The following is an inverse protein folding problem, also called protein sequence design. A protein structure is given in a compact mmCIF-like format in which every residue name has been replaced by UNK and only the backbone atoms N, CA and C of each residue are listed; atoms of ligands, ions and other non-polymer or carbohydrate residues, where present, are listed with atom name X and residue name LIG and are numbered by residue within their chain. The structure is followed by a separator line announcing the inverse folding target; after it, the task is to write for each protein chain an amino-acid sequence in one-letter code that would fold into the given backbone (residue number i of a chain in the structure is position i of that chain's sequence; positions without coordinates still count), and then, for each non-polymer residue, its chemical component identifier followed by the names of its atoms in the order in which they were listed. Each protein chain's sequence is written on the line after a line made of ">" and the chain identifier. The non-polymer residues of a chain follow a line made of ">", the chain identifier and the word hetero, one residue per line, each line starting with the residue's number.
data_IF_242183253524
#
_entry.id   IF_242183253524
#
_cell.length_a   1.000
_cell.length_b   1.000
_cell.length_c   1.000
_cell.angle_alpha   90.00
_cell.angle_beta   90.00
_cell.angle_gamma   90.00
#
_symmetry.space_group_name_H-M   'P 1'
#
loop_
_entity.id
_entity.type
_entity.pdbx_description
1 polymer ?
#
# COMPACT_ATOMS: atom_id res chain seq x y z
N UNK A 1 3.64 18.28 -12.78
CA UNK A 1 3.46 17.22 -13.93
C UNK A 1 2.97 15.95 -13.38
N UNK A 2 4.47 15.45 -13.03
CA UNK A 2 4.66 14.18 -12.56
C UNK A 2 4.26 13.39 -11.44
N UNK A 3 4.22 14.59 -10.56
CA UNK A 3 3.29 13.96 -9.37
C UNK A 3 2.38 13.67 -8.82
N UNK A 4 1.18 14.22 -9.33
CA UNK A 4 -0.11 13.49 -9.81
C UNK A 4 -0.79 12.55 -10.72
N UNK A 5 0.68 12.14 -11.63
CA UNK A 5 0.29 11.10 -12.91
C UNK A 5 0.74 9.84 -11.53
N UNK A 6 2.04 10.20 -10.51
CA UNK A 6 2.14 8.93 -9.73
C UNK A 6 1.40 9.14 -8.85
N UNK A 7 0.67 9.42 -7.97
CA UNK A 7 -0.22 9.86 -7.25
C UNK A 7 -1.67 8.88 -7.93
N UNK A 8 -1.87 9.19 -9.07
CA UNK A 8 -2.93 9.08 -10.04
C UNK A 8 -3.02 7.52 -10.58
N UNK A 9 -1.40 7.27 -10.99
CA UNK A 9 -1.51 5.50 -11.10
C UNK A 9 -1.36 4.48 -9.85
N UNK A 10 -0.94 4.96 -8.87
CA UNK A 10 -1.05 4.25 -7.47
C UNK A 10 -2.02 4.39 -6.42
N UNK A 11 -3.03 5.12 -6.93
CA UNK A 11 -4.64 5.26 -6.46
C UNK A 11 -5.62 4.32 -7.38
N UNK A 12 -4.93 4.15 -8.67
CA UNK A 12 -6.14 3.35 -9.74
C UNK A 12 -5.29 1.80 -9.18
N UNK A 13 -4.03 1.76 -9.32
CA UNK A 13 -3.62 0.32 -8.60
C UNK A 13 -4.57 -0.22 -7.84
N UNK A 14 -4.62 0.47 -6.35
CA UNK A 14 -5.48 -0.19 -5.53
C UNK A 14 -6.77 -0.02 -5.87
N UNK A 15 -7.74 0.58 -6.84
CA UNK A 15 -8.71 0.46 -7.15
C UNK A 15 -9.22 -0.68 -8.26
N UNK A 16 -7.97 -0.94 -9.07
CA UNK A 16 -8.06 -2.49 -9.66
C UNK A 16 -7.36 -3.30 -8.59
N UNK A 17 -6.79 -3.63 -7.98
CA UNK A 17 -6.73 -4.35 -7.16
C UNK A 17 -7.80 -5.09 -6.08
N UNK A 18 -8.89 -3.62 -5.32
CA UNK A 18 -10.20 -4.10 -4.89
C UNK A 18 -11.16 -4.55 -5.17
N UNK A 19 -10.97 -4.06 -6.56
CA UNK A 19 -12.73 -4.13 -7.76
C UNK A 19 -13.09 -5.71 -7.96
N UNK A 20 -11.95 -6.72 -8.34
CA UNK A 20 -12.32 -8.61 -8.34
C UNK A 20 -12.82 -9.11 -7.24
N UNK A 21 -12.27 -8.12 -5.49
CA UNK A 21 -12.69 -8.78 -4.54
C UNK A 21 -13.96 -8.48 -4.57
N UNK A 22 -14.38 -6.91 -4.35
CA UNK A 22 -15.76 -6.67 -4.23
C UNK A 22 -16.98 -7.18 -5.33
N UNK A 23 -16.16 -7.44 -6.58
CA UNK A 23 -17.21 -8.30 -7.51
C UNK A 23 -16.99 -9.60 -7.11
N UNK A 24 -16.30 -10.73 -6.89
CA UNK A 24 -16.32 -11.82 -6.22
C UNK A 24 -17.39 -11.85 -4.87
N UNK A 25 -17.55 -10.75 -3.73
CA UNK A 25 -18.46 -10.85 -3.22
C UNK A 25 -19.96 -10.52 -3.01
N UNK A 26 -19.94 -9.72 -4.16
CA UNK A 26 -21.33 -8.95 -4.71
C UNK A 26 -21.78 -10.16 -5.98
N UNK A 27 -21.04 -10.33 -6.52
CA UNK A 27 -21.40 -11.23 -8.09
C UNK A 27 -22.00 -12.93 -7.83
N UNK A 28 -20.87 -13.37 -7.30
CA UNK A 28 -20.36 -15.06 -6.67
C UNK A 28 -21.14 -15.18 -5.70
N UNK A 29 -20.97 -15.44 -4.58
CA UNK A 29 -21.29 -15.52 -3.17
C UNK A 29 -21.46 -14.04 -1.85
N UNK A 30 -23.09 -14.28 -1.97
CA UNK A 30 -23.92 -12.98 -1.59
C UNK A 30 -23.47 -14.13 -0.13
N UNK A 31 -22.69 -13.53 0.41
CA UNK A 31 -22.41 -13.88 2.41
C UNK A 31 -21.25 -14.98 2.42
N UNK A 32 -20.69 -15.12 1.70
CA UNK A 32 -19.41 -16.10 2.02
C UNK A 32 -18.01 -15.61 2.04
N UNK A 33 -17.43 -15.81 3.19
CA UNK A 33 -16.07 -15.48 3.47
C UNK A 33 -15.16 -15.83 2.37
N UNK A 34 -14.46 -14.84 2.04
CA UNK A 34 -13.61 -15.61 0.96
C UNK A 34 -12.11 -15.51 1.22
N UNK A 35 -11.99 -16.84 1.54
CA UNK A 35 -10.63 -17.02 2.14
C UNK A 35 -9.21 -16.37 1.18
N UNK A 36 -8.45 -15.11 1.34
CA UNK A 36 -7.86 -15.05 0.52
C UNK A 36 -6.02 -15.65 1.03
N UNK A 37 -5.87 -16.92 0.05
CA UNK A 37 -4.50 -17.58 0.35
C UNK A 37 -3.66 -17.35 0.11
N UNK A 38 -3.49 -16.17 0.28
CA UNK A 38 -2.00 -15.11 0.14
C UNK A 38 -2.04 -14.06 1.05
N UNK A 39 -1.56 -14.20 2.47
CA UNK A 39 -1.05 -13.61 3.31
C UNK A 39 0.18 -12.11 2.80
N UNK A 40 0.80 -12.80 1.77
CA UNK A 40 1.71 -11.44 1.16
C UNK A 40 0.59 -10.15 0.59
N UNK A 41 -0.52 -11.02 -0.15
CA UNK A 41 -1.46 -9.83 -0.85
C UNK A 41 -1.70 -9.21 0.14
N UNK A 42 -2.51 -9.78 1.24
CA UNK A 42 -3.32 -8.75 1.80
C UNK A 42 -1.80 -7.89 2.83
N UNK A 43 -1.26 -7.96 3.19
CA UNK A 43 0.06 -7.21 3.77
C UNK A 43 0.37 -6.10 2.67
N UNK A 44 1.11 -6.70 1.38
CA UNK A 44 1.51 -5.92 0.32
C UNK A 44 -0.16 -4.61 0.22
N UNK A 45 -1.11 -4.98 -0.11
CA UNK A 45 -2.22 -4.03 -0.33
C UNK A 45 -2.47 -3.40 0.78
N UNK A 46 -2.56 -3.71 2.01
CA UNK A 46 -2.82 -2.73 3.35
C UNK A 46 -1.65 -1.91 3.40
N UNK A 47 -0.15 -2.31 2.89
CA UNK A 47 0.87 -1.24 3.22
C UNK A 47 0.45 -0.06 2.04
N UNK A 48 0.00 -0.36 1.27
CA UNK A 48 -0.08 0.25 -0.25
C UNK A 48 -1.36 1.42 0.45
N UNK A 49 -2.03 1.37 0.93
CA UNK A 49 -3.24 1.56 1.77
C UNK A 49 -3.06 3.40 2.33
N UNK A 50 -2.46 2.00 3.58
CA UNK A 50 -1.68 2.72 4.43
C UNK A 50 -0.58 4.80 4.25
N UNK A 51 0.12 3.46 3.34
CA UNK A 51 1.37 4.86 2.72
C UNK A 51 0.29 5.99 1.55
N UNK A 52 -0.79 5.52 1.46
CA UNK A 52 -1.37 6.51 0.28
C UNK A 52 -2.30 7.53 1.22
N UNK A 53 -2.98 6.65 2.60
CA UNK A 53 -3.55 7.99 3.45
C UNK A 53 -2.42 8.91 4.48
N UNK A 54 -1.35 7.83 4.50
CA UNK A 54 -0.89 8.95 4.99
C UNK A 54 -0.16 10.33 4.47
N UNK A 55 -0.17 10.06 2.93
CA UNK A 55 0.59 10.87 1.80
C UNK A 55 -0.46 11.90 1.84
N UNK A 56 -1.78 11.91 1.70
CA UNK A 56 -3.17 12.87 1.37
C UNK A 56 -3.01 13.76 2.83
N UNK A 57 -2.92 13.15 4.35
CA UNK A 57 -2.45 13.56 5.48
C UNK A 57 -1.60 14.47 5.15
N UNK A 58 -0.96 14.43 4.97
CA UNK A 58 0.56 15.05 5.09
C UNK A 58 0.21 15.99 3.50
N UNK A 59 -0.46 15.61 2.94
CA UNK A 59 -0.21 16.93 1.67
C UNK A 59 -2.00 18.21 2.23
N UNK A 60 -2.83 17.22 3.26
CA UNK A 60 -3.65 18.04 3.77
C UNK A 60 -3.09 19.27 4.63
N UNK A 61 -2.33 19.00 5.53
CA UNK A 61 -2.28 19.56 6.66
C UNK A 61 -0.83 20.58 6.03
N UNK A 62 0.03 20.26 4.80
CA UNK A 62 0.71 21.56 4.51
C UNK A 62 0.06 22.20 3.21
N UNK A 63 -1.50 22.41 3.06
CA UNK A 63 -2.12 23.34 2.14
C UNK A 63 -2.05 22.90 0.89
N UNK A 64 -1.90 21.69 0.24
CA UNK A 64 -1.61 21.57 -0.85
C UNK A 64 -0.19 21.91 -1.62
N UNK A 65 0.53 22.64 -0.83
CA UNK A 65 2.13 23.21 -1.20
C UNK A 65 2.97 22.09 -1.21
N UNK A 66 3.72 22.00 -2.02
CA UNK A 66 5.09 20.99 -1.56
C UNK A 66 6.48 21.72 -1.88
N UNK A 67 6.51 21.59 -0.49
CA UNK A 67 8.10 21.82 -0.08
C UNK A 67 8.81 20.49 -0.38
N UNK A 68 10.34 21.36 -0.25
CA UNK A 68 11.65 20.21 -0.11
C UNK A 68 11.40 19.83 1.03
N UNK A 69 10.63 19.67 2.43
CA UNK A 69 10.29 19.78 3.69
C UNK A 69 9.81 18.15 3.40
N UNK A 70 8.73 18.46 2.64
CA UNK A 70 7.83 17.18 2.31
C UNK A 70 8.47 15.92 2.15
N UNK A 71 9.22 16.24 0.64
CA UNK A 71 9.87 15.59 -0.34
C UNK A 71 10.87 14.97 0.53
N UNK A 72 11.68 15.92 1.47
CA UNK A 72 12.43 14.25 2.32
C UNK A 72 11.36 13.66 3.52
N UNK A 73 10.86 14.80 4.04
CA UNK A 73 9.65 13.33 4.66
C UNK A 73 8.91 12.09 3.95
N UNK A 74 8.57 12.09 2.71
CA UNK A 74 8.11 11.22 1.76
C UNK A 74 9.39 10.14 1.71
N UNK A 75 10.35 10.81 1.15
CA UNK A 75 11.63 9.97 1.12
C UNK A 75 12.20 9.29 2.40
N UNK A 76 11.85 9.70 3.43
CA UNK A 76 12.28 9.26 5.15
C UNK A 76 11.16 7.78 5.15
N UNK A 77 9.43 8.39 4.84
CA UNK A 77 8.78 7.39 5.01
C UNK A 77 8.96 5.81 4.28
N UNK A 78 9.21 6.84 2.61
CA UNK A 78 9.80 5.76 1.70
C UNK A 78 10.37 4.24 2.32
N UNK A 79 11.90 4.69 2.81
CA UNK A 79 12.95 4.13 3.46
C UNK A 79 12.26 3.02 4.56
N UNK A 80 11.53 3.98 5.14
CA UNK A 80 10.66 3.18 6.86
C UNK A 80 10.13 2.20 6.57
N UNK A 81 9.21 2.16 5.39
CA UNK A 81 8.19 1.26 4.95
C UNK A 81 8.59 0.04 4.05
N UNK A 82 9.92 0.22 3.37
CA UNK A 82 11.14 -0.33 2.99
C UNK A 82 11.36 -1.78 3.88
N UNK A 83 11.92 -0.64 5.03
CA UNK A 83 12.71 -1.25 5.95
C UNK A 83 11.81 -1.99 6.68
N UNK A 84 10.66 -1.67 7.00
CA UNK A 84 9.33 -2.33 7.78
C UNK A 84 9.03 -3.45 7.08
N UNK A 85 8.43 -3.34 5.59
CA UNK A 85 7.95 -4.92 4.95
C UNK A 85 9.04 -5.87 4.56
N UNK A 86 10.69 -5.44 4.70
CA UNK A 86 11.53 -6.34 4.37
C UNK A 86 11.74 -7.01 5.74
N UNK A 87 12.00 -6.14 6.77
CA UNK A 87 11.94 -7.02 8.25
C UNK A 87 10.72 -7.98 8.63
N UNK A 88 9.67 -7.76 8.10
CA UNK A 88 7.84 -8.18 8.09
C UNK A 88 8.07 -9.65 7.48
N UNK A 89 9.08 -9.58 5.75
CA UNK A 89 9.18 -10.94 5.37
C UNK A 89 9.93 -11.80 6.19
N UNK A 90 11.49 -11.50 6.36
CA UNK A 90 12.68 -12.11 6.98
C UNK A 90 11.91 -12.69 8.18
N UNK A 91 10.82 -11.87 9.13
CA UNK A 91 10.62 -12.71 10.59
C UNK A 91 9.10 -13.41 9.97
N UNK A 92 8.79 -13.14 8.87
CA UNK A 92 7.36 -14.24 8.24
C UNK A 92 8.28 -15.45 8.08
N UNK A 93 9.91 -15.44 7.55
CA UNK A 93 10.24 -16.76 6.71
C UNK A 93 11.22 -17.20 7.85
N UNK A 94 11.61 -17.45 9.17
CA UNK A 94 12.80 -17.83 9.58
C UNK A 94 13.73 -19.10 8.92
N UNK A 95 12.90 -19.13 8.43
CA UNK A 95 13.77 -20.84 7.58
C UNK A 95 14.09 -20.96 6.17
N UNK A 96 14.93 -19.88 5.33
CA UNK A 96 15.67 -20.06 4.57
C UNK A 96 16.76 -19.41 4.29
N UNK A 97 17.11 -19.29 5.42
CA UNK A 97 18.89 -18.30 5.31
C UNK A 97 19.66 -19.68 5.45
N UNK A 98 19.86 -20.53 4.42
CA UNK A 98 21.14 -21.53 4.45
C UNK A 98 21.27 -21.41 2.67
N UNK A 99 23.00 -21.21 2.74
CA UNK A 99 23.61 -21.16 1.55
C UNK A 99 23.34 -22.26 0.66
#
# INVERSE_FOLDING_TARGET
>A
MGISNAIGSNVFDMLCLGLPWLLKTSVFEIGSVIEINSDSLIMSTSLLIGTMIYTDVCFYLNNWIIDKRIAVLFLVTYFAVIGFTTLMELLACPCNLHF
#
